data_IF_596081346619
#
_entry.id   IF_596081346619
#
_cell.length_a   1.000
_cell.length_b   1.000
_cell.length_c   1.000
_cell.angle_alpha   90.00
_cell.angle_beta   90.00
_cell.angle_gamma   90.00
#
_symmetry.space_group_name_H-M   'P 1'
#
loop_
_entity.id
_entity.type
_entity.pdbx_description
1 polymer ?
#
# COMPACT_ATOMS: atom_id res chain seq x y z
N UNK A 1 -21.49 13.55 -15.46
CA UNK A 1 -20.23 13.07 -15.98
C UNK A 1 -19.67 12.07 -14.66
N UNK A 2 -19.54 12.41 -13.35
CA UNK A 2 -18.53 11.92 -12.73
C UNK A 2 -18.98 10.66 -11.95
N UNK A 3 -20.78 10.24 -12.03
CA UNK A 3 -21.09 9.05 -11.43
C UNK A 3 -20.72 7.62 -11.74
N UNK A 4 -20.79 7.81 -13.44
CA UNK A 4 -20.16 7.33 -14.25
C UNK A 4 -18.90 6.66 -14.47
N UNK A 5 -18.06 7.24 -14.37
CA UNK A 5 -16.23 7.27 -14.07
C UNK A 5 -16.53 6.14 -13.00
N UNK A 6 -17.01 6.35 -11.46
CA UNK A 6 -17.34 5.70 -10.22
C UNK A 6 -17.52 4.30 -10.63
N UNK A 7 -18.49 3.93 -10.91
CA UNK A 7 -19.26 2.82 -11.29
C UNK A 7 -18.43 1.98 -12.29
N UNK A 8 -17.74 2.18 -13.50
CA UNK A 8 -17.63 1.44 -14.23
C UNK A 8 -15.97 1.33 -13.37
N UNK A 9 -15.16 2.00 -12.86
CA UNK A 9 -13.98 1.83 -11.96
C UNK A 9 -14.62 0.61 -11.42
N UNK A 10 -15.48 1.02 -10.66
CA UNK A 10 -16.08 -0.06 -9.46
C UNK A 10 -16.64 -1.67 -10.02
N UNK A 11 -17.11 -1.53 -11.13
CA UNK A 11 -17.23 -2.58 -11.96
C UNK A 11 -16.45 -3.35 -12.58
N UNK A 12 -15.38 -2.65 -13.05
CA UNK A 12 -13.89 -3.08 -13.37
C UNK A 12 -13.37 -3.79 -12.18
N UNK A 13 -13.31 -3.39 -10.97
CA UNK A 13 -12.39 -3.85 -10.25
C UNK A 13 -13.43 -5.24 -9.24
N UNK A 14 -14.53 -5.04 -9.43
CA UNK A 14 -15.50 -6.05 -9.22
C UNK A 14 -15.17 -7.39 -9.69
N UNK A 15 -15.73 -6.77 -10.98
CA UNK A 15 -15.57 -7.71 -12.22
C UNK A 15 -14.13 -8.77 -12.29
N UNK A 16 -13.20 -8.04 -11.86
CA UNK A 16 -12.07 -8.51 -11.74
C UNK A 16 -11.90 -9.53 -10.66
N UNK A 17 -12.54 -9.21 -9.36
CA UNK A 17 -12.03 -9.93 -8.33
C UNK A 17 -13.39 -10.91 -8.37
N UNK A 18 -14.49 -10.86 -8.90
CA UNK A 18 -15.32 -11.84 -8.92
C UNK A 18 -15.22 -13.10 -10.48
N UNK A 19 -14.60 -12.68 -11.07
CA UNK A 19 -13.88 -13.32 -11.93
C UNK A 19 -13.40 -14.67 -11.55
N UNK A 20 -13.10 -14.85 -10.85
CA UNK A 20 -12.57 -16.22 -10.42
C UNK A 20 -13.45 -17.23 -9.65
N UNK A 21 -15.04 -16.75 -8.74
CA UNK A 21 -15.34 -16.83 -7.95
C UNK A 21 -16.50 -18.33 -8.18
N UNK A 22 -15.81 -19.27 -8.45
CA UNK A 22 -16.62 -20.46 -8.93
C UNK A 22 -17.55 -21.32 -7.61
N UNK A 23 -18.70 -21.03 -7.16
CA UNK A 23 -19.50 -21.67 -6.25
C UNK A 23 -19.66 -23.03 -6.61
N UNK A 24 -19.06 -23.73 -7.95
CA UNK A 24 -19.27 -25.06 -8.05
C UNK A 24 -17.92 -25.51 -8.88
N UNK A 25 -17.19 -26.39 -8.05
CA UNK A 25 -15.97 -26.67 -8.27
C UNK A 25 -15.94 -27.91 -9.50
N UNK A 26 -17.41 -27.80 -10.17
CA UNK A 26 -17.65 -28.79 -11.31
C UNK A 26 -17.33 -28.42 -12.31
N UNK A 27 -17.13 -27.32 -12.90
CA UNK A 27 -16.56 -26.76 -14.15
C UNK A 27 -15.33 -26.66 -14.33
N UNK A 28 -13.98 -27.27 -14.45
CA UNK A 28 -13.07 -27.03 -14.49
C UNK A 28 -12.75 -26.01 -16.09
N UNK A 29 -12.77 -24.51 -15.31
CA UNK A 29 -12.49 -23.28 -16.41
C UNK A 29 -11.40 -23.54 -17.15
N UNK A 30 -11.66 -23.11 -18.69
CA UNK A 30 -10.61 -23.81 -19.73
C UNK A 30 -9.28 -23.23 -19.13
N UNK A 31 -8.29 -23.87 -19.21
CA UNK A 31 -7.01 -23.42 -19.02
C UNK A 31 -6.40 -22.26 -19.39
N UNK A 32 -7.07 -21.93 -20.71
CA UNK A 32 -6.73 -20.34 -21.49
C UNK A 32 -7.77 -19.40 -20.51
N UNK A 33 -8.75 -19.73 -20.23
CA UNK A 33 -9.41 -18.53 -19.70
C UNK A 33 -8.83 -18.15 -17.89
N UNK A 34 -7.87 -18.81 -17.35
CA UNK A 34 -7.49 -19.18 -16.37
C UNK A 34 -6.26 -17.89 -16.82
N UNK A 35 -5.58 -18.24 -17.56
CA UNK A 35 -3.95 -17.70 -18.15
C UNK A 35 -4.23 -16.01 -18.17
N UNK A 36 -4.99 -16.09 -19.20
CA UNK A 36 -5.46 -14.88 -19.81
C UNK A 36 -6.21 -13.77 -18.10
N UNK A 37 -7.02 -14.35 -17.48
CA UNK A 37 -7.21 -14.11 -16.16
C UNK A 37 -5.98 -13.34 -15.33
N UNK A 38 -5.42 -14.37 -15.18
CA UNK A 38 -4.00 -14.14 -14.20
C UNK A 38 -2.89 -13.01 -15.43
N UNK A 39 -3.00 -13.02 -16.38
CA UNK A 39 -2.61 -11.92 -16.96
C UNK A 39 -3.05 -10.98 -16.73
N UNK A 40 -4.58 -10.42 -16.73
CA UNK A 40 -5.41 -9.04 -16.66
C UNK A 40 -5.75 -8.57 -15.42
N UNK A 41 -5.41 -9.27 -14.65
CA UNK A 41 -6.03 -9.02 -13.52
C UNK A 41 -5.18 -7.69 -12.68
N UNK A 42 -3.67 -8.00 -13.12
CA UNK A 42 -3.09 -6.83 -12.40
C UNK A 42 -3.40 -5.58 -13.29
N UNK A 43 -3.28 -5.31 -14.70
CA UNK A 43 -3.54 -4.56 -15.53
C UNK A 43 -5.02 -4.28 -15.28
N UNK A 44 -5.55 -4.71 -14.86
CA UNK A 44 -7.28 -4.18 -14.80
C UNK A 44 -7.70 -3.27 -13.45
N UNK A 45 -6.93 -4.17 -12.55
CA UNK A 45 -6.40 -3.85 -11.14
C UNK A 45 -6.00 -2.16 -10.71
N UNK A 46 -5.20 -1.95 -11.95
CA UNK A 46 -4.00 -0.58 -12.22
C UNK A 46 -4.24 0.44 -12.99
N UNK A 47 -5.26 0.01 -14.20
CA UNK A 47 -6.30 1.14 -14.60
C UNK A 47 -7.13 1.31 -13.75
N UNK A 48 -7.98 0.60 -12.47
CA UNK A 48 -9.19 1.18 -11.63
C UNK A 48 -8.07 2.06 -10.80
N UNK A 49 -6.86 1.72 -10.26
CA UNK A 49 -6.59 2.68 -9.32
C UNK A 49 -6.02 3.68 -10.19
N UNK A 50 -5.37 3.89 -11.39
CA UNK A 50 -5.51 4.91 -12.44
C UNK A 50 -6.80 6.27 -12.50
N UNK A 51 -7.71 5.55 -12.73
CA UNK A 51 -8.67 6.29 -12.50
C UNK A 51 -9.18 7.11 -11.41
N UNK A 52 -8.83 6.52 -10.10
CA UNK A 52 -9.31 7.09 -9.42
C UNK A 52 -8.44 7.82 -9.06
N UNK A 53 -7.05 8.07 -9.62
CA UNK A 53 -5.67 8.78 -8.94
C UNK A 53 -6.29 10.21 -10.26
N UNK A 54 -6.97 9.84 -11.06
CA UNK A 54 -7.09 11.09 -11.98
C UNK A 54 -8.11 11.95 -11.63
N UNK A 55 -9.47 11.27 -11.21
CA UNK A 55 -10.61 11.80 -10.62
C UNK A 55 -10.24 12.84 -9.04
N UNK A 56 -9.32 12.05 -8.31
CA UNK A 56 -8.75 12.78 -7.11
C UNK A 56 -7.76 14.35 -7.95
N UNK A 57 -7.34 13.86 -9.09
CA UNK A 57 -6.53 15.09 -9.66
C UNK A 57 -7.15 15.73 -10.41
N UNK A 58 -7.86 15.94 -10.71
CA UNK A 58 -9.38 16.48 -11.67
C UNK A 58 -10.20 17.74 -10.15
N UNK A 59 -10.00 17.27 -9.31
CA UNK A 59 -10.50 17.80 -8.33
C UNK A 59 -12.07 17.33 -8.06
N UNK A 60 -12.63 16.36 -8.58
CA UNK A 60 -14.03 15.21 -8.66
C UNK A 60 -13.30 14.21 -7.66
N UNK A 61 -12.84 14.32 -6.76
CA UNK A 61 -12.71 13.60 -6.05
C UNK A 61 -13.08 12.81 -4.67
N UNK A 62 -14.21 13.97 -4.24
CA UNK A 62 -15.03 14.13 -3.08
C UNK A 62 -14.09 13.85 -2.25
N UNK A 63 -15.09 13.05 -1.39
CA UNK A 63 -14.28 12.29 -0.02
C UNK A 63 -13.03 11.71 0.21
N UNK A 64 -12.99 10.77 -1.03
CA UNK A 64 -11.59 10.25 -1.03
C UNK A 64 -10.51 11.10 -1.53
N UNK A 65 -10.58 11.89 -1.92
CA UNK A 65 -9.61 13.18 -1.91
C UNK A 65 -9.26 13.81 -0.48
N UNK A 66 -10.50 13.91 0.01
CA UNK A 66 -10.17 14.38 1.49
C UNK A 66 -9.47 13.13 2.36
N UNK A 67 -9.52 11.64 2.24
CA UNK A 67 -9.44 10.84 2.62
C UNK A 67 -7.94 10.55 2.22
N UNK A 68 -7.83 10.79 1.21
CA UNK A 68 -5.78 10.82 0.69
C UNK A 68 -5.36 11.96 1.04
N UNK A 69 -5.83 13.18 1.45
CA UNK A 69 -5.29 14.73 1.89
C UNK A 69 -4.99 14.83 3.30
N UNK A 70 -5.53 13.21 3.79
CA UNK A 70 -5.49 13.14 5.35
C UNK A 70 -3.88 12.73 5.46
N UNK A 71 -3.30 14.05 7.01
CA UNK A 71 -1.97 13.95 7.32
C UNK A 71 -1.60 12.20 8.07
N UNK A 72 -2.69 11.91 8.00
CA UNK A 72 -2.28 10.25 8.77
C UNK A 72 -1.94 9.08 7.60
N UNK A 73 -1.94 9.47 6.16
CA UNK A 73 -1.49 8.66 5.47
C UNK A 73 0.27 8.44 4.85
N UNK A 74 0.81 9.71 5.30
CA UNK A 74 1.81 10.31 5.86
C UNK A 74 2.81 8.86 6.50
N UNK A 75 2.57 8.73 7.47
CA UNK A 75 2.93 7.55 8.51
C UNK A 75 2.69 6.29 7.83
N UNK A 76 1.41 5.97 7.35
CA UNK A 76 0.92 4.76 7.21
C UNK A 76 1.52 4.16 5.40
N UNK A 77 2.27 5.11 4.74
CA UNK A 77 2.89 4.61 3.64
C UNK A 77 4.05 4.72 3.99
N UNK A 78 5.38 5.00 4.82
CA UNK A 78 6.21 4.68 5.41
C UNK A 78 6.10 3.09 5.96
N UNK A 79 5.45 3.00 6.91
CA UNK A 79 4.80 1.79 7.46
C UNK A 79 4.60 0.55 6.85
N UNK A 80 3.67 0.33 5.62
CA UNK A 80 3.23 -0.45 4.37
C UNK A 80 5.06 -0.28 3.39
N UNK A 81 5.52 0.82 3.42
CA UNK A 81 7.14 0.94 2.55
C UNK A 81 7.96 -0.13 3.10
N UNK A 82 7.97 0.16 4.62
CA UNK A 82 9.48 -1.20 5.45
C UNK A 82 8.48 -2.36 5.58
N UNK A 83 7.43 -2.10 5.71
CA UNK A 83 6.79 -3.79 5.42
C UNK A 83 7.12 -4.37 4.22
N UNK A 84 6.73 -4.12 3.32
CA UNK A 84 7.01 -4.46 1.66
C UNK A 84 8.83 -5.07 1.72
N UNK A 85 9.68 -4.52 2.13
CA UNK A 85 10.43 -4.50 1.64
C UNK A 85 11.12 -6.12 2.69
N UNK A 86 10.65 -5.66 3.99
CA UNK A 86 10.64 -6.99 5.07
C UNK A 86 10.09 -8.33 4.47
N UNK A 87 8.71 -7.82 4.23
CA UNK A 87 8.17 -9.58 3.50
C UNK A 87 8.88 -10.39 2.50
N UNK A 88 9.35 -9.79 1.59
CA UNK A 88 10.57 -10.94 0.59
C UNK A 88 11.46 -11.56 1.66
N UNK A 89 12.05 -10.52 2.39
CA UNK A 89 13.38 -11.39 3.33
C UNK A 89 12.73 -12.29 4.40
N UNK A 90 11.73 -12.39 4.86
CA UNK A 90 11.26 -12.93 5.57
C UNK A 90 10.73 -14.28 4.79
N UNK A 91 10.04 -14.10 4.29
CA UNK A 91 9.76 -15.02 3.07
C UNK A 91 10.60 -15.76 2.62
N UNK A 92 11.70 -15.08 1.86
CA UNK A 92 13.68 -16.06 1.24
C UNK A 92 14.12 -17.13 2.64
N UNK A 93 13.85 -16.45 3.78
CA UNK A 93 14.66 -17.18 5.29
C UNK A 93 13.43 -17.90 5.58
N UNK A 94 12.61 -18.05 5.45
CA UNK A 94 11.64 -19.08 5.70
C UNK A 94 11.27 -20.51 5.03
N UNK A 95 11.77 -20.13 3.68
CA UNK A 95 11.70 -20.93 2.69
C UNK A 95 13.22 -21.46 2.76
N UNK A 96 14.41 -20.38 2.59
CA UNK A 96 15.27 -21.38 3.05
C UNK A 96 15.48 -22.48 3.96
N UNK A 97 14.80 -21.93 5.31
CA UNK A 97 15.24 -22.63 6.56
C UNK A 97 13.62 -24.04 6.51
N UNK A 98 13.24 -23.97 5.47
CA UNK A 98 12.09 -25.28 5.41
C UNK A 98 12.75 -26.07 4.22
N UNK A 99 13.59 -26.99 4.82
CA UNK A 99 14.30 -28.38 4.08
C UNK A 99 13.56 -29.27 4.51
N UNK A 100 12.16 -29.56 4.68
CA UNK A 100 11.41 -30.71 5.23
C UNK A 100 10.11 -30.44 4.25
N UNK A 101 10.12 -31.91 3.49
CA UNK A 101 8.72 -31.68 2.92
C UNK A 101 7.22 -31.85 4.03
N UNK A 102 6.86 -30.73 4.32
CA UNK A 102 5.56 -30.08 5.15
C UNK A 102 4.36 -31.13 3.95
N UNK A 103 3.32 -31.94 4.46
CA UNK A 103 2.20 -31.71 3.81
C UNK A 103 1.58 -30.32 4.11
N UNK A 104 1.72 -29.98 3.22
CA UNK A 104 1.15 -28.83 2.35
C UNK A 104 -0.55 -28.69 2.24
N UNK A 105 -1.22 -29.14 4.02
CA UNK A 105 -2.53 -28.81 3.90
C UNK A 105 -2.90 -27.39 4.10
N UNK A 106 -3.85 -27.04 3.99
CA UNK A 106 -4.60 -25.07 3.21
C UNK A 106 -4.17 -24.93 4.91
N UNK A 107 -4.58 -25.53 5.72
CA UNK A 107 -4.48 -24.94 7.03
C UNK A 107 -3.61 -24.54 7.66
N UNK A 108 -2.55 -25.31 7.21
CA UNK A 108 -1.26 -24.92 8.18
C UNK A 108 -0.17 -24.13 6.90
N UNK A 109 -0.63 -23.84 5.38
CA UNK A 109 -0.07 -22.80 5.03
C UNK A 109 -0.46 -21.41 5.33
N UNK A 110 -1.96 -21.45 5.51
CA UNK A 110 -3.13 -20.55 5.81
C UNK A 110 -2.08 -19.44 7.15
N UNK A 111 -1.91 -20.77 8.05
CA UNK A 111 -1.44 -20.47 9.79
C UNK A 111 0.31 -19.77 9.66
N UNK A 112 1.31 -20.40 8.37
CA UNK A 112 2.42 -20.56 8.39
C UNK A 112 2.38 -18.47 7.98
N UNK A 113 1.80 -18.54 6.78
CA UNK A 113 1.18 -16.86 5.98
C UNK A 113 0.64 -16.41 7.36
N UNK A 114 -0.40 -15.88 8.18
CA UNK A 114 -0.48 -15.24 8.86
C UNK A 114 0.41 -15.31 9.67
N UNK A 115 1.19 -16.10 10.25
CA UNK A 115 2.23 -16.22 10.97
C UNK A 115 3.62 -15.18 10.64
N UNK A 116 3.84 -15.54 9.13
CA UNK A 116 5.11 -14.77 8.76
C UNK A 116 4.84 -13.03 8.51
N UNK A 117 3.40 -12.74 8.44
CA UNK A 117 2.59 -12.00 8.39
C UNK A 117 2.73 -10.64 9.42
N UNK A 118 2.55 -11.33 10.66
CA UNK A 118 2.35 -10.52 12.00
C UNK A 118 3.44 -10.44 12.61
N UNK A 119 4.49 -11.23 12.21
CA UNK A 119 6.14 -11.17 12.16
C UNK A 119 6.85 -9.69 11.69
N UNK A 120 6.49 -10.06 10.54
CA UNK A 120 7.11 -8.71 9.44
C UNK A 120 6.65 -7.42 9.98
N UNK A 121 5.12 -7.27 10.13
CA UNK A 121 4.70 -6.72 10.73
C UNK A 121 5.34 -6.28 11.85
N UNK A 122 5.27 -6.96 13.06
CA UNK A 122 5.72 -6.36 14.38
C UNK A 122 7.20 -5.90 13.92
N UNK A 123 8.13 -6.14 13.39
CA UNK A 123 9.42 -6.01 12.99
C UNK A 123 9.52 -4.42 12.14
N UNK A 124 8.41 -4.82 10.98
CA UNK A 124 8.68 -3.14 10.37
C UNK A 124 7.88 -2.52 11.33
N UNK A 125 7.03 -2.51 12.22
CA UNK A 125 6.61 -1.14 13.37
C UNK A 125 7.48 -0.80 14.13
N UNK A 126 8.38 -1.79 15.03
CA UNK A 126 9.66 -1.38 15.65
C UNK A 126 10.94 -0.47 14.68
N UNK A 127 10.91 -0.85 13.57
CA UNK A 127 11.64 -0.03 13.29
C UNK A 127 10.72 1.44 12.04
N UNK A 128 9.53 1.43 11.93
CA UNK A 128 9.40 2.61 11.89
C UNK A 128 9.30 3.47 13.29
N UNK A 129 9.02 2.92 14.43
CA UNK A 129 9.29 4.17 15.28
C UNK A 129 10.42 4.11 15.54
N UNK A 130 11.49 3.44 15.58
CA UNK A 130 12.97 3.82 15.74
C UNK A 130 13.35 5.15 14.45
N UNK A 131 12.89 5.24 13.41
CA UNK A 131 13.05 6.30 12.40
C UNK A 131 11.85 7.38 12.31
N UNK A 132 11.19 6.96 13.03
CA UNK A 132 10.01 8.00 13.11
C UNK A 132 10.14 9.31 14.17
N UNK A 133 10.82 8.28 15.35
CA UNK A 133 11.48 9.80 16.34
C UNK A 133 13.17 10.23 16.27
N UNK A 134 13.83 9.84 15.21
CA UNK A 134 14.82 11.05 14.93
C UNK A 134 13.68 12.01 13.86
N UNK A 135 12.81 11.45 12.85
CA UNK A 135 12.49 12.39 12.11
C UNK A 135 11.70 13.27 12.63
N UNK A 136 10.90 13.18 13.47
CA UNK A 136 10.19 14.02 14.08
C UNK A 136 10.88 15.07 14.96
N UNK A 137 12.30 14.83 15.29
CA UNK A 137 13.40 15.57 15.97
C UNK A 137 13.84 16.12 14.83
N UNK A 138 14.08 15.91 13.63
CA UNK A 138 14.86 16.59 12.52
C UNK A 138 13.92 17.66 12.00
N UNK A 139 12.65 17.35 12.22
CA UNK A 139 11.69 18.61 11.34
C UNK A 139 11.85 19.70 12.40
N UNK A 140 11.44 19.25 13.45
CA UNK A 140 11.66 20.44 14.65
C UNK A 140 12.62 21.51 14.48
N UNK A 141 13.86 20.76 14.45
CA UNK A 141 15.08 21.57 14.14
C UNK A 141 15.16 22.13 12.54
N UNK A 142 14.20 21.84 11.73
CA UNK A 142 14.47 22.34 10.24
C UNK A 142 13.39 23.56 10.79
N UNK A 143 12.20 23.31 11.22
CA UNK A 143 11.48 24.46 11.23
C UNK A 143 11.91 25.44 12.53
N UNK A 144 12.82 25.28 13.38
CA UNK A 144 13.06 26.27 13.85
C UNK A 144 14.20 26.90 12.82
N UNK A 145 14.67 26.16 12.63
CA UNK A 145 15.95 26.54 11.89
C UNK A 145 15.72 27.77 10.36
N UNK A 146 14.06 27.56 9.69
CA UNK A 146 13.64 28.19 9.27
C UNK A 146 12.89 29.66 9.94
N UNK A 147 12.54 29.47 10.92
CA UNK A 147 11.66 30.28 11.38
C UNK A 147 12.87 31.39 11.96
N UNK A 148 14.10 30.80 12.36
CA UNK A 148 15.21 31.77 12.85
C UNK A 148 15.97 32.40 11.64
N UNK A 149 16.14 32.12 10.85
CA UNK A 149 16.57 32.29 9.40
C UNK A 149 15.55 33.61 8.66
N UNK A 150 14.62 33.61 8.56
CA UNK A 150 13.47 34.25 8.10
C UNK A 150 13.30 35.89 9.11
N UNK A 151 13.54 35.32 10.81
CA UNK A 151 13.76 36.72 11.35
C UNK A 151 14.91 37.47 10.99
N UNK A 152 16.10 37.06 10.80
CA UNK A 152 17.48 37.04 10.64
C UNK A 152 17.21 38.07 9.67
N UNK A 153 16.55 37.59 8.00
CA UNK A 153 16.46 38.92 7.04
C UNK A 153 15.33 39.79 7.32
N UNK A 154 14.39 39.53 7.83
CA UNK A 154 13.46 40.67 9.04
C UNK A 154 14.33 41.88 9.86
N UNK A 155 15.44 41.66 10.40
CA UNK A 155 16.11 42.42 10.92
C UNK A 155 16.55 43.30 10.14
N UNK A 156 17.94 42.51 9.66
CA UNK A 156 18.66 43.30 8.51
C UNK A 156 18.05 44.06 7.47
N UNK A 157 16.58 43.81 7.02
CA UNK A 157 16.15 44.66 6.29
C UNK A 157 15.32 46.17 6.90
N UNK A 158 15.51 46.44 8.21
CA UNK A 158 15.19 46.96 9.20
C UNK A 158 16.37 48.29 9.66
N UNK A 159 17.48 47.77 9.34
CA UNK A 159 18.61 48.39 9.63
C UNK A 159 19.60 49.35 7.97
N UNK A 160 18.40 48.71 6.90
CA UNK A 160 19.19 49.83 5.65
C UNK A 160 17.25 50.38 5.43
#
# INVERSE_FOLDING_TARGET
>A
MNFLGWTIATGLCLTVLYGIYNPDNTHTLSRELASVYTATFRTAWGIGVAWVVIACATGNGGIINTILSWRAFIPLSRLTYCTYLVHPIVFYVCFNSMRTTLHLTDILLVFLFVGNLVISYMVAFIVSLAFESPMMGLEKKVQTDQASCTKRKRQENKEM
#
